data_IF_668124691540
#
_entry.id   IF_668124691540
#
_cell.length_a   1.000
_cell.length_b   1.000
_cell.length_c   1.000
_cell.angle_alpha   90.00
_cell.angle_beta   90.00
_cell.angle_gamma   90.00
#
_symmetry.space_group_name_H-M   'P 1'
#
loop_
_entity.id
_entity.type
_entity.pdbx_description
1 polymer ?
#
# COMPACT_ATOMS: atom_id res chain seq x y z
N UNK A 1 -11.74 -15.81 -13.72
CA UNK A 1 -11.33 -16.68 -12.47
C UNK A 1 -12.23 -16.03 -11.39
N UNK A 2 -12.82 -14.62 -10.94
CA UNK A 2 -13.41 -14.29 -10.04
C UNK A 2 -14.64 -14.82 -10.14
N UNK A 3 -15.61 -14.66 -11.16
CA UNK A 3 -16.89 -15.94 -11.22
C UNK A 3 -16.58 -17.40 -10.59
N UNK A 4 -15.46 -18.07 -11.63
CA UNK A 4 -15.55 -19.33 -11.14
C UNK A 4 -15.32 -19.66 -10.13
N UNK A 5 -14.65 -18.79 -8.86
CA UNK A 5 -14.18 -18.90 -7.57
C UNK A 5 -15.57 -18.67 -7.13
N UNK A 6 -16.24 -17.77 -7.21
CA UNK A 6 -17.76 -17.38 -6.41
C UNK A 6 -18.60 -18.53 -7.34
N UNK A 7 -18.55 -19.09 -8.07
CA UNK A 7 -19.69 -20.17 -8.28
C UNK A 7 -18.50 -21.82 -7.74
N UNK A 8 -17.69 -21.82 -7.73
CA UNK A 8 -16.82 -23.21 -7.10
C UNK A 8 -16.80 -22.93 -5.28
N UNK A 9 -16.34 -22.12 -5.25
CA UNK A 9 -16.37 -21.51 -3.32
C UNK A 9 -16.90 -20.74 -3.30
N UNK A 10 -18.52 -20.64 -2.59
CA UNK A 10 -18.97 -19.19 -2.67
C UNK A 10 -19.53 -18.96 -1.13
N UNK A 11 -18.47 -19.40 -0.39
CA UNK A 11 -18.68 -18.88 1.24
C UNK A 11 -16.70 -18.13 0.94
N UNK A 12 -16.15 -18.36 0.31
CA UNK A 12 -14.43 -17.82 0.17
C UNK A 12 -14.67 -16.58 -0.62
N UNK A 13 -14.16 -15.54 0.56
CA UNK A 13 -14.27 -13.90 0.25
C UNK A 13 -12.88 -13.64 -0.42
N UNK A 14 -13.22 -13.03 -1.60
CA UNK A 14 -12.46 -12.90 -2.63
C UNK A 14 -12.01 -11.06 -2.87
N UNK A 15 -10.54 -11.05 -2.73
CA UNK A 15 -10.05 -9.29 -2.90
C UNK A 15 -9.36 -9.88 -4.38
N UNK A 16 -10.31 -8.73 -5.23
CA UNK A 16 -9.71 -8.74 -6.36
C UNK A 16 -9.14 -7.16 -6.40
N UNK A 17 -7.94 -6.97 -7.54
CA UNK A 17 -7.62 -6.06 -8.14
C UNK A 17 -6.01 -6.60 -8.90
N UNK A 18 -4.76 -4.95 -8.86
CA UNK A 18 -4.72 -4.05 -8.56
C UNK A 18 -5.64 -2.84 -9.80
N UNK A 19 -6.69 -2.21 -9.09
CA UNK A 19 -6.99 -1.02 -9.59
C UNK A 19 -6.93 0.10 -9.49
N UNK A 20 -6.79 0.95 -10.27
CA UNK A 20 -7.16 2.46 -10.36
C UNK A 20 -8.11 3.86 -10.70
N UNK A 21 -9.21 2.57 -11.39
CA UNK A 21 -10.37 3.82 -11.99
C UNK A 21 -11.73 2.79 -11.64
N UNK A 22 -12.54 3.82 -11.54
CA UNK A 22 -14.40 3.49 -11.33
C UNK A 22 -14.55 2.38 -12.07
N UNK A 23 -14.43 2.43 -13.81
CA UNK A 23 -14.85 1.39 -14.62
C UNK A 23 -14.05 -0.06 -14.18
N UNK A 24 -12.68 0.01 -13.52
CA UNK A 24 -12.45 -0.81 -13.70
C UNK A 24 -12.70 -1.90 -12.21
N UNK A 25 -12.99 -0.65 -11.24
CA UNK A 25 -14.09 -1.46 -10.37
C UNK A 25 -15.05 -1.85 -9.84
N UNK A 26 -15.94 -1.25 -11.17
CA UNK A 26 -17.20 -1.64 -11.71
C UNK A 26 -17.38 -3.29 -12.19
N UNK A 27 -16.21 -2.89 -13.05
CA UNK A 27 -16.02 -4.58 -14.01
C UNK A 27 -15.70 -5.80 -12.99
N UNK A 28 -15.29 -5.77 -11.76
CA UNK A 28 -14.47 -6.31 -10.84
C UNK A 28 -16.12 -6.68 -9.56
N UNK A 29 -16.89 -5.56 -8.86
CA UNK A 29 -17.21 -5.59 -8.60
C UNK A 29 -18.48 -6.42 -9.14
N UNK A 30 -19.07 -6.47 -10.36
CA UNK A 30 -19.89 -6.90 -11.08
C UNK A 30 -19.74 -8.59 -11.47
N UNK A 31 -18.41 -8.91 -11.24
CA UNK A 31 -17.69 -10.36 -11.58
C UNK A 31 -17.57 -10.73 -9.95
N UNK A 32 -18.42 -10.12 -9.46
CA UNK A 32 -18.54 -11.03 -7.83
C UNK A 32 -17.63 -10.66 -6.94
N UNK A 33 -16.56 -9.78 -6.82
CA UNK A 33 -15.55 -9.29 -5.79
C UNK A 33 -15.84 -8.97 -4.66
N UNK A 34 -15.84 -9.60 -3.61
CA UNK A 34 -16.07 -8.91 -2.11
C UNK A 34 -15.44 -7.99 -1.45
N UNK A 35 -13.91 -7.54 -2.17
CA UNK A 35 -13.40 -6.40 -1.38
C UNK A 35 -12.00 -5.78 -3.04
N UNK A 36 -11.88 -4.28 -3.12
CA UNK A 36 -10.86 -4.35 -4.26
C UNK A 36 -9.39 -3.41 -3.41
N UNK A 37 -8.63 -3.74 -4.30
CA UNK A 37 -7.20 -3.53 -3.96
C UNK A 37 -6.87 -2.46 -4.69
N UNK A 38 -6.79 -1.16 -4.20
CA UNK A 38 -6.29 0.13 -5.30
C UNK A 38 -4.65 0.52 -5.18
N UNK A 39 -4.37 0.46 -6.12
CA UNK A 39 -3.03 1.63 -6.72
C UNK A 39 -1.90 0.91 -7.77
N UNK A 40 -1.67 1.49 -8.22
CA UNK A 40 -1.14 1.06 -9.62
C UNK A 40 0.26 1.74 -9.55
N UNK A 41 1.44 1.21 -9.27
CA UNK A 41 2.92 1.72 -9.38
C UNK A 41 3.35 2.88 -8.25
N UNK A 42 2.64 3.00 -6.87
CA UNK A 42 2.88 3.96 -5.91
C UNK A 42 2.90 3.68 -4.95
N UNK A 43 3.88 2.07 -5.13
CA UNK A 43 4.28 1.15 -4.18
C UNK A 43 5.94 1.80 -4.03
N UNK A 44 6.87 1.45 -3.16
CA UNK A 44 8.24 2.30 -3.13
C UNK A 44 8.96 1.71 -3.83
N UNK A 45 8.88 0.26 -4.21
CA UNK A 45 9.91 -0.49 -5.10
C UNK A 45 9.36 -0.90 -6.79
N UNK A 46 8.14 -0.25 -7.00
CA UNK A 46 7.41 -0.51 -8.31
C UNK A 46 8.05 1.39 -9.07
N UNK A 47 8.38 0.63 -10.29
CA UNK A 47 8.58 1.92 -11.29
C UNK A 47 7.81 1.75 -12.32
N UNK A 48 6.58 0.79 -11.99
CA UNK A 48 5.28 0.70 -13.17
C UNK A 48 5.27 2.25 -14.03
N UNK A 49 4.72 3.10 -13.03
CA UNK A 49 4.59 4.65 -14.01
C UNK A 49 5.80 5.06 -15.14
N UNK A 50 7.13 5.06 -14.61
CA UNK A 50 8.27 5.38 -15.19
C UNK A 50 7.92 4.26 -16.45
N UNK A 51 8.23 3.22 -16.33
CA UNK A 51 9.12 2.04 -17.36
C UNK A 51 7.39 1.69 -18.45
N UNK A 52 6.38 1.43 -17.68
CA UNK A 52 4.85 1.51 -18.82
C UNK A 52 4.17 2.88 -18.87
N UNK A 53 4.33 4.04 -18.14
CA UNK A 53 3.63 4.91 -18.68
C UNK A 53 2.31 4.74 -18.12
N UNK A 54 2.25 4.27 -17.07
CA UNK A 54 0.97 3.17 -16.58
C UNK A 54 0.76 3.39 -15.19
N UNK A 55 -0.09 4.43 -14.67
CA UNK A 55 -0.75 4.08 -13.46
C UNK A 55 -1.31 5.65 -12.96
N UNK A 56 -1.51 5.72 -11.74
CA UNK A 56 -2.45 6.74 -11.41
C UNK A 56 -2.09 7.80 -9.63
N UNK A 57 -2.27 8.62 -9.62
CA UNK A 57 -1.64 9.40 -8.37
C UNK A 57 -2.59 8.55 -7.22
N UNK A 58 -1.60 8.13 -5.92
CA UNK A 58 -2.62 6.81 -5.21
C UNK A 58 -3.74 7.37 -4.53
N UNK A 59 -3.72 8.88 -3.76
CA UNK A 59 -4.60 9.49 -3.68
C UNK A 59 -6.14 9.35 -4.38
N UNK A 60 -5.84 10.02 -5.57
CA UNK A 60 -6.43 10.25 -6.43
C UNK A 60 -7.43 9.21 -6.87
N UNK A 61 -6.61 7.86 -7.06
CA UNK A 61 -6.86 6.46 -7.50
C UNK A 61 -8.17 5.71 -5.99
N UNK A 62 -7.54 6.26 -4.90
CA UNK A 62 -7.90 5.84 -3.59
C UNK A 62 -9.74 6.30 -3.27
N UNK A 63 -9.51 7.89 -3.47
CA UNK A 63 -10.92 8.84 -3.80
C UNK A 63 -11.82 8.03 -4.50
N UNK A 64 -11.44 8.16 -5.88
CA UNK A 64 -12.38 7.86 -6.99
C UNK A 64 -12.89 6.24 -7.08
N UNK A 65 -11.95 5.13 -6.44
CA UNK A 65 -12.61 3.91 -6.29
C UNK A 65 -13.85 3.50 -5.52
N UNK A 66 -12.89 4.12 -3.86
CA UNK A 66 -13.74 3.85 -2.93
C UNK A 66 -14.76 4.67 -2.94
N UNK A 67 -15.21 6.13 -3.84
CA UNK A 67 -16.86 6.48 -3.40
C UNK A 67 -17.65 5.88 -4.02
N UNK A 68 -17.10 5.32 -5.33
CA UNK A 68 -17.64 4.49 -6.26
C UNK A 68 -18.19 2.78 -5.83
N UNK A 69 -17.24 2.42 -5.21
CA UNK A 69 -17.53 1.28 -4.43
C UNK A 69 -18.48 0.77 -3.29
N UNK A 70 -18.26 2.16 -2.12
CA UNK A 70 -19.46 2.27 -1.38
C UNK A 70 -21.14 2.24 -1.73
N UNK A 71 -20.78 2.59 -2.94
CA UNK A 71 -22.33 2.54 -3.28
C UNK A 71 -22.90 0.76 -3.60
N UNK A 72 -22.12 -0.26 -3.32
CA UNK A 72 -22.43 -1.56 -3.54
C UNK A 72 -22.02 -2.28 -1.97
N UNK A 73 -21.64 -1.82 -1.03
CA UNK A 73 -21.28 -2.07 0.21
C UNK A 73 -19.85 -2.70 -0.04
N UNK A 74 -19.29 -2.42 -0.98
CA UNK A 74 -17.71 -3.42 -1.38
C UNK A 74 -16.40 -2.55 -0.51
N UNK A 75 -15.73 -3.52 0.29
CA UNK A 75 -14.43 -2.48 0.96
C UNK A 75 -13.56 -2.40 -0.23
N UNK A 76 -12.48 -1.45 0.33
CA UNK A 76 -11.50 -1.27 -0.30
C UNK A 76 -10.37 -1.51 1.10
N UNK A 77 -9.00 -1.56 -0.47
CA UNK A 77 -8.16 -1.43 0.06
C UNK A 77 -7.04 -0.62 -0.36
N UNK A 78 -6.24 0.54 0.07
CA UNK A 78 -5.22 0.99 -0.83
C UNK A 78 -4.02 0.83 -0.40
N UNK A 79 -3.50 0.19 -1.29
CA UNK A 79 -2.09 -0.59 -1.25
C UNK A 79 -1.15 0.27 -1.88
N UNK A 80 -0.14 0.64 -1.39
CA UNK A 80 0.96 1.13 -2.00
C UNK A 80 1.22 2.70 -1.35
N UNK A 81 2.44 3.56 -1.31
CA UNK A 81 2.84 4.79 -1.19
C UNK A 81 2.39 5.03 0.10
N UNK A 82 2.15 4.06 0.94
CA UNK A 82 2.42 4.57 2.79
C UNK A 82 3.40 4.23 2.71
N UNK A 83 3.93 5.35 3.53
CA UNK A 83 5.59 5.52 4.62
C UNK A 83 5.19 5.99 5.90
N UNK A 84 4.45 6.50 6.24
CA UNK A 84 3.80 7.12 7.40
C UNK A 84 2.60 7.54 7.83
N UNK A 85 2.45 7.55 9.37
CA UNK A 85 0.89 7.19 9.35
C UNK A 85 0.34 8.42 9.10
N UNK A 86 0.49 9.58 8.68
CA UNK A 86 -0.42 10.47 8.47
C UNK A 86 -1.03 9.75 6.73
N UNK A 87 -0.16 9.25 6.03
CA UNK A 87 -0.23 8.46 4.84
C UNK A 87 -1.31 7.60 5.16
N UNK A 88 -1.76 6.87 6.15
CA UNK A 88 -2.66 5.83 6.58
C UNK A 88 -4.00 6.23 6.69
N UNK A 89 -3.90 7.70 7.92
CA UNK A 89 -5.26 8.54 7.85
C UNK A 89 -4.98 9.07 6.71
N UNK A 90 -4.97 9.58 6.00
CA UNK A 90 -4.98 10.04 4.75
C UNK A 90 -5.75 8.96 3.97
N UNK A 91 -5.48 7.81 3.69
CA UNK A 91 -5.81 6.68 2.67
C UNK A 91 -7.27 6.05 3.24
N UNK A 92 -7.42 6.11 4.65
CA UNK A 92 -8.68 5.92 5.27
C UNK A 92 -9.71 6.99 4.96
N UNK A 93 -9.32 8.24 5.28
CA UNK A 93 -10.15 9.44 5.01
C UNK A 93 -10.80 9.57 3.44
N UNK A 94 -9.69 9.05 2.81
CA UNK A 94 -9.99 9.47 1.60
C UNK A 94 -11.23 8.21 1.06
N UNK A 95 -11.56 7.41 1.73
CA UNK A 95 -12.79 6.02 1.61
C UNK A 95 -12.30 4.68 1.90
N UNK A 96 -10.44 5.09 1.89
CA UNK A 96 -10.43 3.25 2.48
C UNK A 96 -10.90 2.44 3.16
N UNK A 97 -11.66 1.12 3.36
CA UNK A 97 -11.71 0.30 4.62
C UNK A 97 -10.11 0.16 5.45
N UNK A 98 -9.05 -0.25 4.37
CA UNK A 98 -8.19 -0.39 4.99
C UNK A 98 -6.95 0.19 4.77
N UNK A 99 -5.61 -0.46 4.64
CA UNK A 99 -4.56 0.73 4.28
C UNK A 99 -3.23 -1.34 4.33
N UNK A 100 -3.03 -1.24 2.71
CA UNK A 100 -1.96 -2.41 2.69
C UNK A 100 -0.19 -1.61 2.61
N UNK A 101 0.22 -2.33 3.77
CA UNK A 101 1.84 -1.72 3.65
C UNK A 101 2.84 -2.46 3.49
N UNK A 102 3.57 -2.22 2.70
CA UNK A 102 5.00 -3.03 2.13
C UNK A 102 6.23 -2.60 2.97
N UNK A 103 6.59 -1.93 2.61
CA UNK A 103 8.43 -0.93 2.82
C UNK A 103 8.09 -0.46 4.98
N UNK A 104 6.81 -0.21 5.13
CA UNK A 104 6.60 0.13 6.75
C UNK A 104 7.20 -1.48 7.19
N UNK A 105 6.53 -2.33 6.83
CA UNK A 105 6.84 -3.89 7.66
C UNK A 105 7.77 -4.71 7.16
N UNK A 106 8.49 -4.54 6.08
CA UNK A 106 9.52 -5.27 5.60
C UNK A 106 10.85 -5.12 6.33
N UNK A 107 10.90 -3.87 6.93
CA UNK A 107 12.04 -4.07 7.82
C UNK A 107 12.23 -4.43 9.60
N UNK A 108 10.52 -5.00 9.30
CA UNK A 108 10.11 -5.60 11.24
C UNK A 108 11.05 -7.36 10.93
N UNK A 109 11.15 -7.50 12.58
CA UNK A 109 11.86 -9.05 12.92
C UNK A 109 11.10 -9.97 12.12
N UNK A 110 9.77 -10.38 12.36
CA UNK A 110 9.00 -10.68 11.78
C UNK A 110 9.01 -10.98 10.24
N UNK A 111 9.48 -10.13 9.73
CA UNK A 111 9.59 -10.12 8.11
C UNK A 111 10.60 -10.86 7.72
N UNK A 112 10.41 -11.75 6.32
CA UNK A 112 11.02 -12.88 5.46
C UNK A 112 12.49 -12.28 5.48
N UNK A 113 13.49 -13.06 5.50
CA UNK A 113 15.18 -12.77 4.97
C UNK A 113 15.86 -12.22 6.29
N UNK A 114 16.90 -12.24 6.54
CA UNK A 114 17.56 -12.23 6.70
C UNK A 114 17.95 -10.32 7.84
N UNK A 115 18.58 -10.05 8.50
CA UNK A 115 19.25 -9.07 8.95
C UNK A 115 20.33 -8.78 8.02
N UNK A 116 21.22 -7.69 7.38
CA UNK A 116 22.64 -7.30 7.21
C UNK A 116 22.58 -6.11 7.41
N UNK A 117 24.30 -6.00 7.81
CA UNK A 117 24.57 -4.38 7.84
C UNK A 117 24.61 -3.88 6.42
N UNK A 118 24.79 -2.52 6.50
CA UNK A 118 24.23 -2.07 4.86
C UNK A 118 26.12 -0.91 4.91
N UNK A 119 26.42 -0.85 3.61
CA UNK A 119 27.36 -0.41 3.50
C UNK A 119 28.14 1.11 4.73
N UNK A 120 26.27 1.35 5.05
CA UNK A 120 26.34 2.74 5.77
C UNK A 120 26.86 2.42 7.06
N UNK A 121 26.89 1.02 7.67
CA UNK A 121 26.49 0.83 8.73
C UNK A 121 25.20 0.36 9.58
N UNK A 122 24.21 0.77 8.79
CA UNK A 122 23.19 0.53 9.13
C UNK A 122 22.18 -0.62 9.56
N UNK A 123 21.61 -1.44 9.89
CA UNK A 123 21.05 -3.11 10.11
C UNK A 123 19.90 -2.67 8.99
N UNK A 124 19.94 -3.86 8.07
CA UNK A 124 18.69 -3.40 6.69
C UNK A 124 18.37 -4.67 6.95
N UNK A 125 17.55 -4.96 6.37
CA UNK A 125 16.82 -6.48 5.54
C UNK A 125 16.52 -5.80 3.27
N UNK A 126 16.46 -7.45 2.70
CA UNK A 126 16.07 -6.91 1.61
C UNK A 126 15.07 -6.84 1.69
N UNK A 127 14.47 -5.69 0.61
CA UNK A 127 13.20 -5.42 -0.07
C UNK A 127 12.73 -5.48 -1.38
N UNK A 128 11.94 -6.05 -2.19
CA UNK A 128 12.43 -6.24 -3.29
C UNK A 128 10.66 -6.41 -3.87
N UNK A 129 10.54 -5.59 -4.82
CA UNK A 129 8.91 -5.29 -6.02
C UNK A 129 8.96 -6.83 -6.60
N UNK A 130 7.74 -7.34 -6.42
CA UNK A 130 7.42 -8.25 -7.53
C UNK A 130 7.53 -8.36 -8.97
N UNK A 131 7.86 -6.99 -9.32
CA UNK A 131 8.10 -7.01 -10.75
C UNK A 131 9.54 -6.54 -11.14
N UNK A 132 10.55 -6.74 -10.00
CA UNK A 132 12.07 -6.93 -10.18
C UNK A 132 12.57 -8.06 -10.86
N UNK A 133 13.61 -8.11 -12.02
CA UNK A 133 14.42 -8.84 -12.16
C UNK A 133 14.43 -10.09 -11.31
N UNK A 134 15.06 -9.69 -10.10
CA UNK A 134 15.46 -10.67 -9.02
C UNK A 134 14.33 -11.52 -8.64
N UNK A 135 13.26 -10.78 -8.95
CA UNK A 135 11.89 -11.98 -8.72
C UNK A 135 11.36 -12.72 -9.58
N UNK A 136 10.76 -11.98 -10.86
CA UNK A 136 11.11 -13.23 -11.80
C UNK A 136 12.03 -13.89 -12.25
N UNK A 137 13.21 -13.75 -11.79
CA UNK A 137 13.89 -14.81 -12.26
C UNK A 137 14.34 -15.75 -11.68
N UNK A 138 13.57 -15.29 -9.91
CA UNK A 138 13.71 -16.27 -8.92
C UNK A 138 13.14 -17.71 -9.50
N UNK A 139 14.00 -18.52 -9.50
CA UNK A 139 13.78 -19.90 -9.93
C UNK A 139 12.75 -20.37 -8.35
N UNK A 140 12.79 -19.93 -7.41
CA UNK A 140 13.27 -20.30 -6.10
C UNK A 140 13.31 -21.76 -6.01
N UNK A 141 13.25 -22.77 -4.83
CA UNK A 141 13.26 -24.21 -4.52
C UNK A 141 12.27 -24.87 -4.99
N UNK A 142 11.06 -23.88 -5.32
CA UNK A 142 10.03 -24.85 -5.68
C UNK A 142 9.95 -25.14 -7.03
N UNK A 143 10.23 -26.63 -6.94
CA UNK A 143 10.00 -27.67 -8.18
C UNK A 143 9.43 -27.16 -9.32
N UNK A 144 8.74 -27.04 -10.02
CA UNK A 144 8.53 -27.20 -11.33
C UNK A 144 6.93 -25.52 -10.91
N UNK A 145 7.25 -25.04 -10.28
CA UNK A 145 5.91 -23.83 -9.95
C UNK A 145 6.15 -22.97 -11.03
N UNK A 146 4.84 -21.95 -11.12
CA UNK A 146 4.88 -21.10 -11.93
C UNK A 146 5.59 -19.82 -10.95
N UNK A 147 6.48 -19.39 -11.31
CA UNK A 147 7.02 -17.68 -10.85
C UNK A 147 5.74 -16.82 -10.50
N UNK A 148 5.22 -16.55 -9.29
CA UNK A 148 3.93 -16.06 -9.08
C UNK A 148 4.66 -13.96 -9.31
N UNK A 149 5.56 -13.56 -9.58
CA UNK A 149 6.19 -12.41 -9.93
C UNK A 149 6.31 -12.23 -11.31
N UNK A 150 6.54 -13.45 -12.26
CA UNK A 150 6.42 -13.31 -13.92
C UNK A 150 5.08 -13.45 -13.62
N UNK A 151 4.55 -14.14 -13.10
CA UNK A 151 2.51 -14.38 -13.55
C UNK A 151 2.24 -13.12 -13.45
N UNK A 152 2.49 -12.32 -12.43
CA UNK A 152 1.72 -11.12 -12.07
C UNK A 152 1.60 -10.19 -13.01
N UNK A 153 2.90 -9.95 -14.09
CA UNK A 153 3.15 -9.16 -14.90
C UNK A 153 3.36 -9.98 -16.36
N UNK A 154 2.45 -11.41 -16.67
CA UNK A 154 2.33 -11.94 -17.43
C UNK A 154 3.63 -11.94 -18.50
N UNK A 155 4.74 -12.48 -18.21
CA UNK A 155 6.29 -12.63 -18.45
C UNK A 155 7.00 -13.82 -18.40
N UNK A 156 6.01 -14.83 -17.92
CA UNK A 156 6.40 -16.18 -17.63
C UNK A 156 7.34 -17.01 -19.12
N UNK A 157 6.73 -16.50 -20.17
CA UNK A 157 7.33 -16.90 -21.51
C UNK A 157 7.98 -15.86 -21.99
N UNK A 158 8.08 -14.88 -21.49
CA UNK A 158 8.81 -13.45 -22.68
C UNK A 158 10.50 -14.49 -22.85
N UNK A 159 10.80 -13.75 -23.20
CA UNK A 159 12.64 -14.25 -23.53
C UNK A 159 13.47 -13.06 -23.08
N UNK A 160 12.50 -11.80 -23.40
CA UNK A 160 13.28 -10.35 -22.34
C UNK A 160 12.36 -10.34 -21.64
N UNK A 161 12.39 -10.02 -20.52
CA UNK A 161 11.58 -9.54 -18.95
C UNK A 161 12.05 -7.90 -18.57
N UNK A 162 10.56 -7.58 -18.86
CA UNK A 162 10.85 -6.20 -18.56
C UNK A 162 10.39 -5.78 -17.05
N UNK A 163 11.48 -5.31 -15.99
CA UNK A 163 11.06 -4.84 -14.60
C UNK A 163 10.30 -3.93 -14.74
N UNK A 164 9.46 -4.04 -13.63
CA UNK A 164 8.43 -3.25 -13.07
C UNK A 164 8.53 -2.66 -11.44
N UNK A 165 9.39 -3.25 -11.37
CA UNK A 165 10.05 -2.89 -9.86
C UNK A 165 11.63 -3.06 -9.59
N UNK A 166 11.91 -2.67 -8.82
CA UNK A 166 13.54 -2.69 -8.02
C UNK A 166 14.10 -3.72 -6.85
N UNK A 167 15.21 -3.77 -6.75
CA UNK A 167 15.30 -4.72 -5.55
C UNK A 167 16.16 -3.96 -4.49
N UNK A 168 16.25 -3.50 -3.45
CA UNK A 168 17.11 -2.53 -2.34
C UNK A 168 16.58 -3.28 -1.07
N UNK A 169 16.69 -2.75 0.05
CA UNK A 169 16.51 -2.77 1.31
C UNK A 169 16.33 -1.45 2.46
N UNK A 170 15.53 -1.78 3.15
CA UNK A 170 14.90 -1.33 4.51
C UNK A 170 15.59 -1.03 5.70
N UNK A 171 15.98 0.04 6.27
CA UNK A 171 16.36 0.32 7.84
C UNK A 171 15.22 -1.10 8.78
N UNK A 172 15.61 -1.33 9.54
CA UNK A 172 15.04 -2.16 10.73
C UNK A 172 14.23 -1.12 11.49
N UNK A 173 13.17 -2.01 11.87
CA UNK A 173 11.89 -1.36 12.78
C UNK A 173 11.81 -1.72 13.81
N UNK A 174 12.55 -3.24 13.92
CA UNK A 174 12.29 -3.97 15.49
C UNK A 174 10.56 -4.55 15.16
N UNK A 175 10.83 -5.63 16.06
CA UNK A 175 9.12 -6.16 16.27
C UNK A 175 7.88 -5.55 15.85
N UNK A 176 7.10 -6.02 15.26
CA UNK A 176 5.42 -6.17 14.94
C UNK A 176 4.96 -5.46 16.25
N UNK A 177 5.14 -6.32 17.21
CA UNK A 177 4.67 -6.33 18.65
C UNK A 177 4.66 -5.17 19.06
N UNK A 178 5.87 -3.96 19.02
CA UNK A 178 6.07 -3.20 19.55
C UNK A 178 5.58 -1.62 18.15
N UNK A 179 5.37 -2.16 17.15
CA UNK A 179 5.51 -1.15 15.64
C UNK A 179 3.75 -0.76 15.24
N UNK A 180 3.57 -1.83 15.51
CA UNK A 180 2.08 -2.32 15.27
C UNK A 180 1.32 -1.31 16.14
N UNK A 181 0.95 -1.55 17.31
CA UNK A 181 0.42 -0.51 18.96
C UNK A 181 0.94 0.45 18.50
N UNK A 182 2.27 1.26 17.93
CA UNK A 182 2.15 2.63 17.75
C UNK A 182 1.59 3.64 16.57
N UNK A 183 1.37 2.39 15.41
CA UNK A 183 0.96 2.65 14.17
C UNK A 183 -1.42 2.72 14.52
N UNK A 184 -1.57 1.81 15.76
CA UNK A 184 -2.54 2.00 16.21
C UNK A 184 -2.81 3.31 16.80
N UNK A 185 -2.35 3.53 17.83
CA UNK A 185 -2.34 4.57 18.27
C UNK A 185 -2.23 6.11 18.03
N UNK A 186 -1.15 6.00 16.76
CA UNK A 186 -1.30 7.02 16.04
C UNK A 186 -2.55 7.36 15.37
N UNK A 187 -3.08 6.10 15.39
CA UNK A 187 -4.45 6.41 13.81
C UNK A 187 -5.25 6.98 14.73
N UNK A 188 -5.29 6.59 16.42
CA UNK A 188 -6.47 7.29 17.21
C UNK A 188 -6.28 8.36 17.57
N UNK A 189 -5.26 9.20 17.87
CA UNK A 189 -4.82 10.54 18.01
C UNK A 189 -5.19 11.13 16.87
N UNK A 190 -4.50 10.89 15.56
CA UNK A 190 -5.48 11.50 14.70
C UNK A 190 -6.87 11.40 14.41
N UNK A 191 -7.48 10.42 15.08
CA UNK A 191 -9.28 10.37 14.68
C UNK A 191 -9.47 11.71 15.30
N UNK A 192 -8.78 11.71 16.67
CA UNK A 192 -8.84 12.51 17.65
C UNK A 192 -9.07 13.85 16.96
N UNK A 193 -8.21 14.35 16.75
CA UNK A 193 -7.63 15.38 16.21
C UNK A 193 -8.38 16.03 15.26
N UNK A 194 -8.92 14.61 14.05
CA UNK A 194 -10.22 15.35 13.48
C UNK A 194 -11.38 15.33 14.25
N UNK A 195 -11.51 15.01 15.29
CA UNK A 195 -12.97 15.10 16.00
C UNK A 195 -13.70 14.00 15.78
N UNK A 196 -13.53 13.04 15.10
CA UNK A 196 -14.38 11.42 14.72
C UNK A 196 -13.42 10.40 15.31
N UNK A 197 -14.91 9.58 16.23
CA UNK A 197 -14.99 8.12 17.17
C UNK A 197 -14.22 7.03 16.29
N UNK A 198 -14.58 6.50 15.18
CA UNK A 198 -14.38 5.51 14.38
C UNK A 198 -14.21 5.85 13.36
N UNK A 199 -14.05 4.52 12.36
CA UNK A 199 -13.48 4.79 10.48
C UNK A 199 -14.86 5.47 9.57
N UNK A 200 -15.92 4.67 10.66
CA UNK A 200 -17.58 5.58 9.70
C UNK A 200 -17.96 6.25 10.00
N UNK A 201 -17.55 7.26 11.57
CA UNK A 201 -17.89 8.57 11.67
C UNK A 201 -16.70 9.54 10.42
N UNK A 202 -15.78 8.88 10.40
CA UNK A 202 -14.82 9.85 9.47
C UNK A 202 -15.28 9.33 7.96
N UNK A 203 -15.32 8.09 7.43
CA UNK A 203 -16.51 8.37 5.94
C UNK A 203 -17.38 8.96 5.88
N UNK A 204 -18.32 8.82 7.24
CA UNK A 204 -19.38 9.96 6.86
C UNK A 204 -18.99 11.43 6.78
N UNK A 205 -17.90 11.88 8.10
CA UNK A 205 -17.66 13.38 8.14
C UNK A 205 -16.55 13.61 6.88
N UNK A 206 -16.65 12.80 6.18
CA UNK A 206 -15.62 13.08 4.62
C UNK A 206 -17.26 13.43 3.61
N UNK A 207 -17.66 12.53 3.66
CA UNK A 207 -18.63 12.88 2.66
C UNK A 207 -19.76 14.07 2.83
N UNK A 208 -19.76 13.85 3.96
CA UNK A 208 -21.77 15.31 4.29
C UNK A 208 -20.49 16.91 4.60
N UNK A 209 -18.97 16.39 4.27
CA UNK A 209 -18.50 17.95 4.31
C UNK A 209 -18.05 18.33 5.53
N UNK A 210 -18.32 18.16 6.82
CA UNK A 210 -17.90 18.19 7.99
C UNK A 210 -16.53 18.39 8.70
N UNK A 211 -16.25 16.71 7.93
CA UNK A 211 -14.42 16.85 7.50
C UNK A 211 -14.02 17.76 6.62
N UNK A 212 -13.19 18.43 6.85
CA UNK A 212 -12.28 19.02 5.90
C UNK A 212 -11.09 18.59 5.20
N UNK A 213 -10.40 19.14 4.17
CA UNK A 213 -9.71 19.07 3.47
C UNK A 213 -8.61 20.41 3.45
N UNK A 214 -7.26 20.69 3.13
CA UNK A 214 -7.09 21.90 2.95
C UNK A 214 -5.49 21.25 1.85
N UNK A 215 -5.38 21.56 0.64
CA UNK A 215 -4.22 21.50 -0.36
C UNK A 215 -3.17 22.56 0.12
N UNK A 216 -1.82 21.22 -0.03
CA UNK A 216 -0.69 21.90 0.68
C UNK A 216 0.13 22.02 -0.97
N UNK A 217 0.69 23.23 -1.37
CA UNK A 217 2.03 23.46 -2.24
C UNK A 217 2.89 23.09 -1.62
N UNK A 218 4.29 22.70 -2.55
CA UNK A 218 5.48 22.27 -1.92
C UNK A 218 6.08 22.87 -1.23
N UNK A 219 6.31 24.31 -0.71
CA UNK A 219 6.58 24.98 -0.13
C UNK A 219 6.25 24.95 1.45
N UNK A 220 4.47 24.74 1.32
CA UNK A 220 4.00 24.03 2.54
C UNK A 220 4.01 22.89 3.33
N UNK A 221 4.65 21.90 2.42
CA UNK A 221 5.14 20.69 2.06
C UNK A 221 6.31 20.69 3.16
N UNK A 222 7.13 21.36 2.81
CA UNK A 222 8.07 21.99 3.30
C UNK A 222 8.34 22.27 4.67
N UNK A 223 7.71 23.34 4.83
CA UNK A 223 7.41 23.96 5.88
C UNK A 223 6.79 22.91 7.57
N UNK A 224 5.80 21.99 6.38
CA UNK A 224 4.68 21.16 7.69
C UNK A 224 6.26 20.00 8.00
N UNK A 225 7.60 19.71 7.29
CA UNK A 225 8.26 19.02 8.08
C UNK A 225 9.53 19.71 8.86
N UNK A 226 10.35 18.87 9.39
CA UNK A 226 11.58 19.31 10.23
C UNK A 226 12.72 20.50 8.74
N UNK A 227 12.19 21.75 9.68
CA UNK A 227 13.15 22.67 8.81
C UNK A 227 13.95 23.54 9.92
N UNK A 228 14.94 24.34 9.44
CA UNK A 228 15.11 25.39 10.15
C UNK A 228 16.09 24.84 11.87
N UNK A 229 16.90 23.66 11.62
CA UNK A 229 17.59 22.87 12.76
C UNK A 229 19.08 22.72 12.33
N UNK A 230 19.61 22.66 13.11
CA UNK A 230 21.35 22.55 12.48
C UNK A 230 21.63 21.12 12.07
N UNK A 231 20.77 20.17 13.54
CA UNK A 231 20.71 18.63 13.76
C UNK A 231 19.20 18.16 14.04
N UNK A 232 19.00 17.49 13.74
CA UNK A 232 17.87 16.58 14.95
C UNK A 232 17.57 14.66 14.49
N UNK A 233 17.08 13.82 15.66
CA UNK A 233 16.98 13.17 15.75
C UNK A 233 15.24 12.54 15.37
N UNK A 234 15.08 11.45 14.80
CA UNK A 234 13.41 11.39 14.16
C UNK A 234 13.36 10.32 15.16
N UNK A 235 13.01 10.10 16.51
CA UNK A 235 12.56 8.69 17.26
C UNK A 235 11.35 8.87 17.32
N UNK A 236 10.31 8.09 16.73
CA UNK A 236 8.99 7.69 16.59
C UNK A 236 7.96 6.93 17.62
N UNK A 237 8.53 6.67 18.46
CA UNK A 237 8.12 5.98 19.58
C UNK A 237 8.82 5.37 20.40
N UNK A 238 8.55 5.22 21.82
CA UNK A 238 9.79 5.26 22.55
C UNK A 238 8.90 3.21 23.12
N UNK A 239 10.50 2.78 22.96
CA UNK A 239 10.67 1.47 23.20
C UNK A 239 9.74 1.33 24.44
#
# INVERSE_FOLDING_TARGET
>A
MIKYIKQTFPDIDVIAGNIVTREQAAALIAAGADGLRIGMGSGSAYITQEVMAVGRPQAAAVRSVSAFAARFGVPTIADGGVQNLGHIVKGLALGASAVMMGSLLAGTTESPGEYYVSNEGQLVKAFRGMGSIAVMEDKGKSGGGKNAGASRYFSENNKVKVAQGVAGSVIDRGSITQYVPYLVAGVQHSLQDIGVQNLHALHDGVNNGSVRFEMRSASAQTEGNVHGLHSHEKKLFSS
#
